data_IF_911613117637
#
_entry.id   IF_911613117637
#
_cell.length_a   1.000
_cell.length_b   1.000
_cell.length_c   1.000
_cell.angle_alpha   90.00
_cell.angle_beta   90.00
_cell.angle_gamma   90.00
#
_symmetry.space_group_name_H-M   'P 1'
#
loop_
_entity.id
_entity.type
_entity.pdbx_description
1 polymer ?
#
# COMPACT_ATOMS: atom_id res chain seq x y z
N UNK A 1 0.24 -42.70 3.13
CA UNK A 1 0.86 -41.64 3.86
C UNK A 1 1.03 -40.43 2.97
N UNK A 2 0.84 -40.25 1.69
CA UNK A 2 0.51 -39.03 1.39
C UNK A 2 -0.39 -38.18 2.31
N UNK A 3 -1.42 -38.45 2.54
CA UNK A 3 -2.77 -37.67 3.32
C UNK A 3 -1.95 -37.16 4.14
N UNK A 4 -0.97 -37.52 5.18
CA UNK A 4 -0.39 -36.81 6.34
C UNK A 4 0.79 -35.84 6.35
N UNK A 5 1.12 -36.16 5.14
CA UNK A 5 2.82 -35.41 4.23
C UNK A 5 1.95 -34.29 3.93
N UNK A 6 0.58 -33.92 3.28
CA UNK A 6 0.12 -33.18 2.24
C UNK A 6 -0.75 -32.16 4.04
N UNK A 7 -1.47 -32.78 5.00
CA UNK A 7 -2.27 -32.24 5.70
C UNK A 7 -0.98 -31.01 6.31
N UNK A 8 0.03 -31.61 6.87
CA UNK A 8 1.46 -30.86 7.31
C UNK A 8 1.84 -29.72 6.59
N UNK A 9 1.92 -30.02 5.65
CA UNK A 9 2.17 -29.08 4.84
C UNK A 9 1.32 -27.61 4.63
N UNK A 10 0.32 -28.18 4.34
CA UNK A 10 -0.90 -27.32 4.53
C UNK A 10 -1.41 -26.28 5.81
N UNK A 11 -0.99 -26.83 6.92
CA UNK A 11 -0.82 -26.42 7.93
C UNK A 11 0.23 -25.68 8.40
N UNK A 12 1.32 -26.14 7.86
CA UNK A 12 2.42 -24.93 7.50
C UNK A 12 2.18 -23.68 7.11
N UNK A 13 1.09 -23.73 5.85
CA UNK A 13 0.92 -22.88 4.82
C UNK A 13 0.22 -21.74 5.62
N UNK A 14 -0.97 -22.63 6.36
CA UNK A 14 -2.23 -21.63 6.98
C UNK A 14 -1.47 -20.85 8.17
N UNK A 15 -0.39 -20.80 8.57
CA UNK A 15 0.38 -20.51 10.24
C UNK A 15 0.75 -19.23 8.74
N UNK A 16 1.56 -18.91 7.96
CA UNK A 16 1.54 -17.33 7.00
C UNK A 16 0.75 -16.90 6.60
N UNK A 17 -0.36 -17.71 6.29
CA UNK A 17 -1.81 -17.45 5.37
C UNK A 17 -2.43 -16.24 6.45
N UNK A 18 -2.30 -17.06 7.85
CA UNK A 18 -2.91 -16.56 8.92
C UNK A 18 -2.25 -14.92 9.30
N UNK A 19 -0.85 -15.12 9.38
CA UNK A 19 0.01 -13.95 9.52
C UNK A 19 -0.31 -12.23 8.44
N UNK A 20 -0.22 -13.26 6.93
CA UNK A 20 -0.62 -12.17 5.98
C UNK A 20 -1.81 -11.39 6.10
N UNK A 21 -2.61 -11.80 6.36
CA UNK A 21 -4.44 -11.57 7.06
C UNK A 21 -4.39 -10.78 7.54
N UNK A 22 -3.89 -11.12 8.92
CA UNK A 22 -3.83 -9.74 10.36
C UNK A 22 -2.68 -8.67 9.56
N UNK A 23 -1.62 -8.94 8.91
CA UNK A 23 -0.70 -7.72 8.37
C UNK A 23 -1.55 -6.70 7.77
N UNK A 24 -2.23 -7.48 6.53
CA UNK A 24 -2.61 -6.40 5.42
C UNK A 24 -3.89 -5.70 5.53
N UNK A 25 -4.52 -5.11 6.77
CA UNK A 25 -4.96 -4.36 6.90
C UNK A 25 -4.22 -2.80 6.78
N UNK A 26 -2.84 -2.72 7.15
CA UNK A 26 -1.60 -1.68 6.82
C UNK A 26 -1.45 -1.34 5.35
N UNK A 27 -1.94 -1.70 4.42
CA UNK A 27 -2.20 -2.06 2.80
C UNK A 27 -3.35 -1.37 2.73
N UNK A 28 -4.68 -1.29 3.49
CA UNK A 28 -6.07 -0.88 3.45
C UNK A 28 -6.66 -2.49 3.03
N UNK A 29 -6.49 -3.10 3.22
CA UNK A 29 -7.23 -4.42 2.88
C UNK A 29 -8.34 -5.30 3.82
N UNK A 30 -8.79 -5.87 3.75
CA UNK A 30 -9.38 -6.94 4.41
C UNK A 30 -9.02 -8.00 4.77
N UNK A 31 -9.09 -8.61 5.92
CA UNK A 31 -8.12 -9.38 6.67
C UNK A 31 -8.65 -11.23 5.48
N UNK A 32 -9.79 -10.71 4.32
CA UNK A 32 -10.25 -11.94 4.16
C UNK A 32 -9.57 -11.55 2.68
N UNK A 33 -9.05 -10.11 2.42
CA UNK A 33 -8.13 -10.23 0.97
C UNK A 33 -6.75 -10.20 1.40
N UNK A 34 -6.16 -10.09 2.28
CA UNK A 34 -4.97 -10.78 2.93
C UNK A 34 -4.97 -12.61 2.98
N UNK A 35 -6.01 -13.47 3.13
CA UNK A 35 -5.83 -14.76 3.31
C UNK A 35 -6.13 -14.99 1.54
N UNK A 36 -6.86 -14.14 0.55
CA UNK A 36 -7.08 -14.60 -0.36
C UNK A 36 -5.46 -14.48 -1.10
N UNK A 37 -4.82 -13.58 -0.76
CA UNK A 37 -3.20 -13.17 -1.30
C UNK A 37 -2.13 -14.61 -0.55
N UNK A 38 -2.47 -14.50 0.61
CA UNK A 38 -1.53 -16.12 1.29
C UNK A 38 -1.89 -17.41 0.38
N UNK A 39 -3.26 -17.55 0.03
CA UNK A 39 -3.25 -18.48 -0.80
C UNK A 39 -2.97 -18.60 -2.01
N UNK A 40 -3.29 -17.41 -2.75
CA UNK A 40 -2.54 -17.32 -4.05
C UNK A 40 -0.87 -17.23 -4.22
N UNK A 41 -0.11 -17.02 -3.34
CA UNK A 41 1.08 -16.66 -2.76
C UNK A 41 2.08 -18.37 -2.78
N UNK A 42 0.61 -18.93 -2.24
CA UNK A 42 1.35 -21.00 -2.47
C UNK A 42 1.08 -21.44 -3.54
N UNK A 43 -0.06 -20.81 -4.28
CA UNK A 43 -0.77 -21.32 -5.29
C UNK A 43 0.40 -21.68 -6.56
N UNK A 44 0.49 -23.20 -7.00
CA UNK A 44 1.44 -23.00 -7.91
C UNK A 44 1.29 -22.41 -9.37
N UNK A 45 -0.12 -22.59 -9.83
CA UNK A 45 -0.68 -22.51 -11.14
C UNK A 45 -1.41 -20.86 -11.02
N UNK A 46 -1.72 -20.34 -11.64
CA UNK A 46 -2.91 -18.98 -11.99
C UNK A 46 -4.20 -19.05 -11.48
N UNK A 47 -4.83 -19.08 -10.62
CA UNK A 47 -5.87 -19.05 -10.78
C UNK A 47 -7.13 -17.92 -11.32
N UNK A 48 -8.60 -18.97 -11.60
CA UNK A 48 -9.26 -18.02 -12.20
C UNK A 48 -10.36 -18.04 -10.84
N UNK A 49 -11.27 -16.62 -11.14
CA UNK A 49 -12.12 -16.37 -10.08
C UNK A 49 -12.96 -17.12 -9.58
N UNK A 50 -13.44 -18.45 -9.78
CA UNK A 50 -14.27 -19.30 -9.31
C UNK A 50 -13.10 -20.58 -8.45
N UNK A 51 -12.17 -20.58 -8.86
CA UNK A 51 -10.99 -21.60 -8.42
C UNK A 51 -10.90 -20.80 -6.55
N UNK A 52 -10.93 -19.31 -6.77
CA UNK A 52 -10.72 -18.61 -5.84
C UNK A 52 -11.70 -18.51 -4.69
N UNK A 53 -12.87 -18.60 -4.97
CA UNK A 53 -14.11 -18.38 -4.38
C UNK A 53 -14.53 -19.83 -3.96
N UNK A 54 -14.08 -21.30 -4.29
CA UNK A 54 -13.94 -22.59 -3.78
C UNK A 54 -13.06 -22.75 -2.85
N UNK A 55 -11.89 -22.09 -2.53
CA UNK A 55 -11.05 -22.21 -1.72
C UNK A 55 -11.16 -21.25 -0.36
N UNK A 56 -11.44 -19.88 -0.69
CA UNK A 56 -11.70 -18.94 -0.04
C UNK A 56 -13.21 -19.30 0.65
N UNK A 57 -14.25 -19.74 -0.01
CA UNK A 57 -15.52 -19.39 0.33
C UNK A 57 -16.32 -18.23 0.06
N UNK A 58 -15.37 -16.96 -0.20
CA UNK A 58 -15.82 -15.36 -1.21
C UNK A 58 -16.88 -15.62 -1.77
N UNK A 59 -18.02 -14.77 -1.90
CA UNK A 59 -19.24 -14.36 -2.16
C UNK A 59 -18.37 -14.04 -3.97
N UNK A 60 -19.34 -14.17 -4.48
CA UNK A 60 -18.72 -13.37 -6.53
C UNK A 60 -18.86 -12.34 -6.37
N UNK A 61 -19.16 -11.14 -5.27
CA UNK A 61 -19.13 -9.67 -5.09
C UNK A 61 -17.47 -9.44 -4.52
N UNK A 62 -17.22 -10.33 -3.36
CA UNK A 62 -16.18 -10.23 -2.23
C UNK A 62 -15.24 -10.41 -3.11
N UNK A 63 -14.87 -11.73 -3.87
CA UNK A 63 -13.78 -11.92 -4.79
C UNK A 63 -13.57 -11.28 -6.02
N UNK A 64 -14.66 -10.52 -6.48
CA UNK A 64 -14.27 -9.47 -7.50
C UNK A 64 -13.63 -8.37 -7.01
N UNK A 65 -14.14 -7.79 -5.84
CA UNK A 65 -13.51 -6.37 -5.28
C UNK A 65 -12.36 -6.72 -4.84
N UNK A 66 -12.03 -7.90 -3.91
CA UNK A 66 -10.79 -8.22 -3.22
C UNK A 66 -9.39 -8.47 -4.25
N UNK A 67 -9.91 -9.50 -5.70
CA UNK A 67 -8.65 -9.14 -6.42
C UNK A 67 -9.02 -7.89 -7.42
N UNK A 68 -9.83 -6.75 -7.60
CA UNK A 68 -9.70 -5.89 -7.85
C UNK A 68 -8.56 -4.84 -6.51
N UNK A 69 -8.65 -5.15 -5.38
CA UNK A 69 -7.95 -4.45 -4.89
C UNK A 69 -6.69 -4.59 -4.65
N UNK A 70 -6.53 -6.28 -4.76
CA UNK A 70 -5.25 -6.87 -4.64
C UNK A 70 -4.29 -6.09 -5.94
N UNK A 71 -4.91 -6.63 -7.28
CA UNK A 71 -4.64 -5.81 -8.19
C UNK A 71 -4.11 -4.24 -8.26
N UNK A 72 -4.62 -3.60 -7.72
CA UNK A 72 -4.33 -2.31 -7.72
C UNK A 72 -3.54 -2.15 -6.72
N UNK A 73 -3.01 -2.53 -5.93
CA UNK A 73 -1.60 -2.88 -4.97
C UNK A 73 -0.78 -3.50 -5.26
N UNK A 74 -0.91 -4.24 -6.72
CA UNK A 74 0.62 -5.15 -7.26
C UNK A 74 0.37 -6.07 -7.26
N UNK A 75 -0.02 -6.99 -5.73
CA UNK A 75 -0.07 -8.01 -5.31
C UNK A 75 -0.78 -9.26 -5.46
N UNK A 76 -1.55 -9.08 -6.86
CA UNK A 76 -2.41 -9.68 -8.12
C UNK A 76 -1.99 -9.35 -9.39
N UNK A 77 -1.44 -10.35 -10.23
CA UNK A 77 -1.80 -9.91 -11.84
C UNK A 77 -2.14 -10.86 -12.57
N UNK A 78 -2.90 -10.17 -13.83
CA UNK A 78 -3.55 -11.19 -14.49
C UNK A 78 -2.54 -11.90 -15.77
N UNK A 79 -2.67 -12.82 -15.99
CA UNK A 79 -2.01 -13.64 -17.12
C UNK A 79 -2.89 -14.40 -18.35
N UNK A 80 -2.83 -14.51 -18.75
CA UNK A 80 -3.31 -14.62 -19.87
C UNK A 80 -2.16 -16.76 -20.23
N UNK A 81 -3.04 -17.37 -20.62
CA UNK A 81 -2.97 -18.92 -20.88
C UNK A 81 -3.48 -18.91 -22.48
N UNK A 82 -3.02 -19.63 -23.17
CA UNK A 82 -2.96 -20.04 -24.41
C UNK A 82 -4.71 -21.06 -24.36
N UNK A 83 -5.64 -20.92 -24.55
CA UNK A 83 -6.70 -21.95 -25.35
C UNK A 83 -7.51 -21.87 -23.47
N UNK A 84 -7.04 -20.92 -22.23
CA UNK A 84 -8.04 -20.33 -21.29
C UNK A 84 -9.08 -19.09 -21.30
N UNK A 85 -10.44 -18.96 -21.74
CA UNK A 85 -11.38 -17.99 -21.53
C UNK A 85 -11.65 -17.27 -21.07
N UNK A 86 -11.17 -17.66 -19.95
CA UNK A 86 -11.17 -16.91 -18.59
C UNK A 86 -9.79 -15.95 -17.88
N UNK A 87 -10.61 -14.91 -17.46
CA UNK A 87 -8.94 -14.36 -16.62
C UNK A 87 -8.42 -15.41 -15.66
N UNK A 88 -7.51 -15.18 -15.75
CA UNK A 88 -6.67 -15.75 -14.32
C UNK A 88 -5.35 -14.76 -13.74
N UNK A 89 -5.14 -14.85 -12.58
CA UNK A 89 -4.46 -14.41 -11.75
C UNK A 89 -3.04 -15.03 -10.75
N UNK A 90 -2.23 -14.42 -10.87
CA UNK A 90 -1.23 -14.94 -10.30
C UNK A 90 -0.60 -13.84 -9.11
N UNK A 91 -0.33 -14.35 -8.12
CA UNK A 91 0.31 -13.76 -7.16
C UNK A 91 1.59 -12.89 -7.48
N UNK A 92 2.18 -11.86 -6.77
CA UNK A 92 3.30 -11.28 -6.70
C UNK A 92 4.34 -11.63 -5.81
N UNK A 93 5.55 -12.37 -6.02
CA UNK A 93 6.72 -13.10 -5.32
C UNK A 93 7.33 -11.50 -5.12
N UNK A 94 7.79 -10.48 -5.87
CA UNK A 94 8.89 -9.43 -5.73
C UNK A 94 8.14 -8.65 -4.71
N UNK A 95 8.02 -9.41 -3.61
CA UNK A 95 7.34 -8.09 -2.07
C UNK A 95 8.31 -7.01 -2.19
N UNK A 96 9.54 -6.83 -2.38
CA UNK A 96 10.24 -5.81 -2.53
C UNK A 96 9.67 -4.90 -3.68
N UNK A 97 9.34 -4.55 -4.99
CA UNK A 97 9.16 -3.89 -5.53
C UNK A 97 7.30 -3.49 -5.20
N UNK A 98 6.69 -4.56 -4.64
CA UNK A 98 5.48 -4.54 -4.44
C UNK A 98 5.56 -2.92 -3.13
N UNK A 99 6.08 -3.49 -2.58
CA UNK A 99 6.81 -2.58 -1.26
C UNK A 99 6.80 -1.22 -1.34
N UNK A 100 7.96 -0.79 -2.16
CA UNK A 100 8.42 0.49 -3.12
C UNK A 100 7.10 0.93 -3.66
N UNK A 101 6.60 0.36 -4.39
CA UNK A 101 5.84 1.02 -5.74
C UNK A 101 4.14 1.73 -4.44
N UNK A 102 4.02 0.54 -3.92
CA UNK A 102 2.56 0.99 -2.42
C UNK A 102 3.13 2.18 -1.39
N UNK A 103 4.31 2.00 -1.08
CA UNK A 103 4.66 3.69 -0.29
C UNK A 103 4.58 4.58 -1.04
N UNK A 104 5.43 4.61 -1.90
CA UNK A 104 5.66 5.79 -2.96
C UNK A 104 4.35 6.49 -3.68
N UNK A 105 3.14 5.49 -3.56
CA UNK A 105 1.79 6.13 -4.19
C UNK A 105 1.33 6.58 -3.04
N UNK A 106 1.31 5.91 -1.75
CA UNK A 106 0.86 6.48 -0.67
C UNK A 106 1.38 7.57 -0.41
N UNK A 107 2.55 8.05 -0.01
CA UNK A 107 3.36 9.22 0.02
C UNK A 107 2.90 10.56 -1.10
N UNK A 108 2.77 10.08 -2.16
CA UNK A 108 2.58 10.58 -3.06
C UNK A 108 1.32 11.63 -2.96
N UNK A 109 0.18 10.48 -2.81
CA UNK A 109 -1.09 11.09 -2.54
C UNK A 109 -0.96 12.08 -1.15
N UNK A 110 -0.41 11.81 0.29
CA UNK A 110 -0.15 12.31 1.39
C UNK A 110 0.06 13.90 0.82
N UNK A 111 1.21 13.84 -0.04
CA UNK A 111 1.87 14.83 -0.45
C UNK A 111 0.58 15.91 -1.16
N UNK A 112 0.20 15.83 -2.15
CA UNK A 112 -0.38 16.29 -3.27
C UNK A 112 -1.45 17.19 -2.15
N UNK A 113 -2.59 15.76 -1.22
CA UNK A 113 -3.24 16.85 -0.31
C UNK A 113 -3.05 17.62 0.97
N UNK A 114 -1.82 16.91 1.20
CA UNK A 114 -1.49 18.38 2.60
C UNK A 114 -0.34 19.91 2.06
N UNK A 115 0.29 19.65 0.80
CA UNK A 115 0.55 20.79 0.41
C UNK A 115 0.32 21.73 0.06
N UNK A 116 -1.12 21.19 -0.87
CA UNK A 116 -2.01 22.21 -1.15
C UNK A 116 -2.81 22.59 -0.20
N UNK A 117 -3.64 21.73 1.34
CA UNK A 117 -3.41 23.03 2.42
C UNK A 117 -3.16 23.88 3.04
N UNK A 118 -1.97 23.31 2.89
CA UNK A 118 -0.81 23.98 3.58
C UNK A 118 -0.61 25.67 2.57
N UNK A 119 -0.67 25.45 1.17
CA UNK A 119 -0.66 26.63 0.37
C UNK A 119 -1.79 27.55 0.91
N UNK A 120 -3.13 26.89 0.64
CA UNK A 120 -4.22 27.43 1.15
C UNK A 120 -4.09 28.13 2.37
N UNK A 121 -3.82 27.37 3.40
CA UNK A 121 -3.93 27.75 4.90
C UNK A 121 -2.83 29.10 5.15
N UNK A 122 -1.68 28.96 4.39
CA UNK A 122 -0.70 29.85 4.62
C UNK A 122 -1.57 31.34 3.42
N UNK A 123 -2.28 30.93 2.98
CA UNK A 123 -2.29 32.31 1.93
C UNK A 123 -3.63 32.87 2.74
N UNK A 124 -4.30 32.06 3.36
CA UNK A 124 -5.67 32.46 4.22
C UNK A 124 -4.62 33.57 5.59
N UNK A 125 -3.86 33.26 6.24
CA UNK A 125 -3.21 33.47 7.07
C UNK A 125 -1.94 35.11 7.20
N UNK A 126 -1.26 35.25 5.66
CA UNK A 126 -0.99 36.18 5.44
C UNK A 126 -2.41 36.97 4.77
N UNK A 127 -2.88 37.05 4.41
CA UNK A 127 -4.19 38.12 4.10
C UNK A 127 -4.97 38.64 5.32
N UNK A 128 -5.16 37.74 6.27
CA UNK A 128 -5.77 37.93 7.54
C UNK A 128 -4.75 39.04 7.90
N UNK A 129 -3.48 38.77 7.88
CA UNK A 129 -2.39 39.95 8.46
C UNK A 129 -2.13 41.00 8.02
N UNK A 130 -3.52 41.07 6.57
CA UNK A 130 -3.35 42.63 6.18
C UNK A 130 -4.97 43.39 6.37
N UNK A 131 -5.37 42.77 7.41
CA UNK A 131 -6.72 43.58 7.70
C UNK A 131 -6.55 44.59 8.71
N UNK A 132 -7.09 46.03 8.61
CA UNK A 132 -7.12 46.61 9.22
C UNK A 132 -7.10 46.71 10.59
N UNK A 133 -7.82 46.19 11.03
CA UNK A 133 -8.29 45.94 12.87
C UNK A 133 -7.68 44.54 13.28
N UNK A 134 -6.95 44.30 12.61
CA UNK A 134 -6.73 42.99 13.33
C UNK A 134 -5.58 43.32 14.82
N UNK A 135 -6.08 42.79 15.41
CA UNK A 135 -5.57 42.80 17.46
C UNK A 135 -3.99 41.89 17.05
N UNK A 136 -3.52 42.93 18.19
CA UNK A 136 -2.34 42.34 18.03
C UNK A 136 -1.60 40.99 18.47
N UNK A 137 -2.32 40.21 19.42
CA UNK A 137 -2.83 38.69 19.92
C UNK A 137 -3.18 37.83 18.73
N UNK A 138 -4.06 38.34 17.80
CA UNK A 138 -4.28 37.17 16.64
C UNK A 138 -3.12 37.56 15.82
N UNK A 139 -2.23 38.76 15.45
CA UNK A 139 -0.75 38.81 14.75
C UNK A 139 0.12 37.71 15.15
N UNK A 140 0.28 38.13 16.79
CA UNK A 140 1.48 36.79 17.11
C UNK A 140 1.35 35.72 16.89
N UNK A 141 -0.27 34.84 16.69
CA UNK A 141 -0.72 33.84 16.45
C UNK A 141 -0.65 33.52 15.67
N UNK A 142 -0.71 34.37 14.17
CA UNK A 142 -0.66 33.89 12.66
C UNK A 142 0.42 33.75 12.27
N UNK A 143 1.82 34.66 13.09
CA UNK A 143 2.98 34.76 13.02
C UNK A 143 3.39 33.27 13.32
N UNK A 144 3.08 32.69 15.07
CA UNK A 144 3.68 31.53 15.58
C UNK A 144 3.49 30.62 14.27
N UNK A 145 1.87 30.27 13.77
CA UNK A 145 1.13 29.16 12.88
C UNK A 145 2.09 29.27 11.67
N UNK A 146 2.46 30.70 10.86
CA UNK A 146 3.26 30.67 9.64
C UNK A 146 4.37 29.63 10.47
N UNK A 147 5.12 30.07 11.34
CA UNK A 147 6.17 29.40 11.47
C UNK A 147 6.24 27.82 11.14
N UNK A 148 5.05 27.67 12.09
CA UNK A 148 4.45 25.76 11.80
C UNK A 148 4.23 25.25 10.61
N UNK A 149 4.09 26.11 9.43
CA UNK A 149 3.45 25.68 8.20
C UNK A 149 4.07 25.56 7.21
N UNK A 150 5.72 26.70 7.55
CA UNK A 150 7.24 26.39 7.12
C UNK A 150 7.93 25.42 7.73
N UNK A 151 7.78 24.74 8.51
CA UNK A 151 8.22 23.55 9.44
C UNK A 151 7.69 22.17 8.66
N UNK A 152 6.31 22.83 8.56
CA UNK A 152 5.51 21.57 7.63
C UNK A 152 5.79 21.48 5.79
N UNK A 153 6.15 22.28 5.59
CA UNK A 153 6.69 21.95 4.06
C UNK A 153 7.53 21.63 4.15
N UNK A 154 8.91 21.96 4.65
CA UNK A 154 10.26 21.11 5.56
C UNK A 154 10.03 19.90 5.12
N UNK A 155 8.92 19.33 5.83
CA UNK A 155 8.65 17.49 5.97
C UNK A 155 8.23 17.39 4.75
N UNK A 156 7.27 17.88 3.94
CA UNK A 156 6.46 17.49 3.00
C UNK A 156 8.17 17.73 1.64
N UNK A 157 8.64 18.77 1.42
CA UNK A 157 9.69 18.47 0.54
C UNK A 157 10.58 17.50 0.74
N UNK A 158 11.06 16.74 2.19
CA UNK A 158 11.92 16.03 2.23
C UNK A 158 10.89 14.55 1.88
N UNK A 159 9.62 14.32 2.59
CA UNK A 159 8.81 13.30 2.25
C UNK A 159 8.93 13.20 0.77
N UNK A 160 9.06 13.93 -0.45
CA UNK A 160 8.97 14.14 -1.69
C UNK A 160 10.16 13.41 -2.17
N UNK A 161 11.35 14.01 -1.53
CA UNK A 161 12.58 13.30 -1.82
C UNK A 161 12.75 12.05 -1.29
N UNK A 162 12.37 11.36 -0.19
CA UNK A 162 11.95 10.13 -0.23
C UNK A 162 11.63 9.38 -0.95
N UNK A 163 9.81 9.53 -1.64
CA UNK A 163 9.33 8.71 -2.67
C UNK A 163 10.33 9.07 -4.03
N UNK A 164 11.31 9.68 -4.57
CA UNK A 164 11.84 9.97 -5.55
C UNK A 164 13.17 8.17 -5.41
N UNK A 165 13.45 8.63 -4.21
CA UNK A 165 14.69 7.57 -3.60
C UNK A 165 13.86 6.22 -3.73
N UNK A 166 12.81 6.06 -3.69
CA UNK A 166 12.03 4.61 -3.59
C UNK A 166 11.79 4.67 -4.98
N UNK A 167 11.02 5.68 -5.60
CA UNK A 167 10.58 5.23 -6.97
C UNK A 167 12.04 5.05 -8.05
N UNK A 168 12.79 5.34 -7.84
CA UNK A 168 14.59 5.54 -8.78
C UNK A 168 14.97 4.00 -8.18
N UNK A 169 14.86 3.48 -7.34
CA UNK A 169 15.16 2.23 -7.43
C UNK A 169 16.28 2.29 -5.62
N UNK A 170 16.93 3.24 -5.75
CA UNK A 170 18.01 3.70 -4.77
C UNK A 170 17.86 3.90 -3.53
N UNK A 171 16.80 2.77 -3.25
CA UNK A 171 16.68 2.49 -1.81
C UNK A 171 17.34 1.23 -1.49
N UNK A 172 17.72 0.16 -2.45
CA UNK A 172 17.71 -0.86 -1.86
C UNK A 172 19.74 -0.82 -2.18
N UNK A 173 19.82 0.31 -2.80
CA UNK A 173 21.23 0.40 -2.23
C UNK A 173 21.77 0.93 -1.04
N UNK A 174 20.83 2.05 -0.28
CA UNK A 174 20.94 2.36 0.96
C UNK A 174 20.52 1.45 2.38
N UNK A 175 19.59 0.55 1.41
CA UNK A 175 18.92 -0.54 2.55
C UNK A 175 19.07 -1.16 1.60
N UNK A 176 19.90 -2.47 1.64
CA UNK A 176 20.61 -3.71 0.79
C UNK A 176 19.98 -4.62 1.26
N UNK A 177 19.12 -5.45 0.29
CA UNK A 177 18.28 -6.68 0.20
C UNK A 177 19.84 -7.57 0.82
N UNK A 178 19.42 -8.12 2.53
CA UNK A 178 20.04 -9.10 2.85
C UNK A 178 20.48 -10.25 1.69
N UNK A 179 21.31 -10.94 1.95
CA UNK A 179 22.03 -12.23 0.64
C UNK A 179 21.31 -13.31 1.92
N UNK A 180 20.99 -14.08 1.01
CA UNK A 180 20.19 -15.31 1.69
C UNK A 180 21.29 -16.31 2.52
N UNK A 181 20.71 -15.89 3.59
CA UNK A 181 20.97 -16.61 4.69
C UNK A 181 20.64 -17.96 4.80
N UNK A 182 21.66 -18.86 4.87
CA UNK A 182 21.74 -20.14 4.65
C UNK A 182 21.06 -20.49 6.55
#
# INVERSE_FOLDING_TARGET
MGSNEESKLEEARQEYIESLSETMEMYGLSPSMGRLYGIMFFHEDPMTLDEMRSRTGMSKTSMSTGVRALSRLKLVHKKWQKGVRKDLYEAEHDQFRSFVEFFAQQWEKEIQINRKALAKTEQNLKRLLEEEDISPETTDRIRKDLEKLKEAKRYYAWLERMVDVFESGKIFDLVSIPEDTE
#
